data_IF_064949047346
#
_entry.id   IF_064949047346
#
_cell.length_a   1.000
_cell.length_b   1.000
_cell.length_c   1.000
_cell.angle_alpha   90.00
_cell.angle_beta   90.00
_cell.angle_gamma   90.00
#
_symmetry.space_group_name_H-M   'P 1'
#
loop_
_entity.id
_entity.type
_entity.pdbx_description
1 polymer ?
#
# COMPACT_ATOMS: atom_id res chain seq x y z
N UNK A 1 11.87 4.40 10.22
CA UNK A 1 11.90 5.85 8.76
C UNK A 1 10.44 6.33 8.52
N UNK A 2 10.41 7.13 8.28
CA UNK A 2 9.00 7.86 7.97
C UNK A 2 8.25 7.61 6.58
N UNK A 3 7.19 7.77 6.46
CA UNK A 3 6.47 7.67 5.26
C UNK A 3 7.03 8.69 3.93
N UNK A 4 7.60 10.29 4.25
CA UNK A 4 8.27 11.17 3.43
C UNK A 4 9.44 10.55 3.04
N UNK A 5 10.44 9.69 3.78
CA UNK A 5 11.35 9.25 3.67
C UNK A 5 11.40 7.94 2.69
N UNK A 6 10.02 7.02 2.85
CA UNK A 6 9.59 5.90 2.18
C UNK A 6 9.50 6.19 0.82
N UNK A 7 9.18 7.17 0.66
CA UNK A 7 8.48 8.12 -0.85
C UNK A 7 9.67 8.11 -1.54
N UNK A 8 10.65 9.33 -0.97
CA UNK A 8 11.78 9.18 -1.29
C UNK A 8 12.62 8.11 -1.87
N UNK A 9 13.30 7.14 -1.38
CA UNK A 9 13.75 5.58 -1.34
C UNK A 9 13.07 5.33 -2.67
N UNK A 10 11.75 5.46 -2.76
CA UNK A 10 10.53 5.07 -3.71
C UNK A 10 11.10 5.99 -5.06
N UNK A 11 11.36 6.85 -4.93
CA UNK A 11 11.87 8.17 -6.37
C UNK A 11 12.91 7.74 -6.81
N UNK A 12 14.18 7.45 -5.53
CA UNK A 12 15.26 7.47 -6.10
C UNK A 12 15.75 6.43 -6.52
N UNK A 13 14.96 5.11 -6.19
CA UNK A 13 15.37 3.73 -7.02
C UNK A 13 14.37 3.34 -7.73
N UNK A 14 13.52 4.38 -8.72
CA UNK A 14 12.85 3.95 -9.55
C UNK A 14 14.25 4.43 -10.87
N UNK A 15 13.64 3.58 -11.91
CA UNK A 15 14.44 3.77 -13.24
C UNK A 15 14.78 4.81 -13.89
N UNK A 16 15.77 5.29 -13.62
CA UNK A 16 16.40 7.04 -14.41
C UNK A 16 16.06 7.08 -16.11
N UNK A 17 14.77 6.70 -16.54
CA UNK A 17 14.78 6.91 -17.54
C UNK A 17 14.17 8.21 -17.84
N UNK A 18 14.05 8.82 -17.31
CA UNK A 18 13.36 10.86 -17.27
C UNK A 18 12.17 10.55 -17.34
N UNK A 19 11.13 9.64 -17.49
CA UNK A 19 9.75 9.54 -16.88
C UNK A 19 9.31 8.76 -15.96
N UNK A 20 9.83 7.73 -15.08
CA UNK A 20 9.75 6.80 -14.05
C UNK A 20 9.38 7.72 -13.17
N UNK A 21 10.54 8.41 -12.58
CA UNK A 21 10.69 9.09 -11.21
C UNK A 21 9.34 9.96 -11.38
N UNK A 22 9.21 10.68 -12.56
CA UNK A 22 7.95 11.72 -12.04
C UNK A 22 6.52 11.29 -12.07
N UNK A 23 6.07 10.14 -12.57
CA UNK A 23 5.09 9.19 -12.35
C UNK A 23 5.05 8.35 -10.59
N UNK A 24 6.21 7.85 -10.56
CA UNK A 24 6.38 7.76 -9.02
C UNK A 24 6.23 9.20 -8.11
N UNK A 25 6.60 10.55 -8.21
CA UNK A 25 6.11 11.68 -7.40
C UNK A 25 4.95 11.93 -7.62
N UNK A 26 4.34 12.18 -8.68
CA UNK A 26 2.89 12.32 -9.29
C UNK A 26 2.22 11.43 -7.83
N UNK A 27 2.13 10.30 -7.78
CA UNK A 27 1.51 9.30 -7.23
C UNK A 27 1.92 9.26 -5.99
N UNK A 28 3.08 9.59 -5.34
CA UNK A 28 3.31 9.91 -3.77
C UNK A 28 2.14 10.67 -2.69
N UNK A 29 1.73 11.62 -2.98
CA UNK A 29 0.60 11.86 -2.31
C UNK A 29 -0.37 10.81 -1.71
N UNK A 30 -0.70 10.17 -2.92
CA UNK A 30 -1.74 9.00 -3.06
C UNK A 30 -1.34 7.93 -1.95
N UNK A 31 0.13 7.10 -2.40
CA UNK A 31 0.69 6.67 -1.57
C UNK A 31 0.53 6.70 0.00
N UNK A 32 0.85 8.50 0.32
CA UNK A 32 1.14 8.80 1.73
C UNK A 32 0.31 8.63 2.48
N UNK A 33 -1.81 9.22 1.63
CA UNK A 33 -2.69 9.21 2.35
C UNK A 33 -2.83 7.64 2.79
N UNK A 34 -3.13 6.94 1.99
CA UNK A 34 -3.31 5.61 2.31
C UNK A 34 -2.53 5.09 3.46
N UNK A 35 -1.01 5.21 3.23
CA UNK A 35 -0.27 4.68 4.41
C UNK A 35 -0.80 5.59 5.51
N UNK A 36 -0.84 6.29 5.56
CA UNK A 36 -1.51 7.21 7.09
C UNK A 36 -2.87 6.76 7.63
N UNK A 37 -3.40 5.87 6.39
CA UNK A 37 -3.94 5.22 7.54
C UNK A 37 -4.10 3.77 8.16
N UNK A 38 -3.09 3.49 7.44
CA UNK A 38 -2.34 2.17 8.42
C UNK A 38 -1.60 2.31 9.71
N UNK A 39 -1.41 1.68 10.60
CA UNK A 39 -1.14 2.26 11.53
C UNK A 39 0.84 1.72 11.67
N UNK A 40 1.39 0.24 10.51
CA UNK A 40 2.15 0.28 10.75
C UNK A 40 3.20 1.06 9.75
N UNK A 41 4.59 1.41 9.90
CA UNK A 41 5.42 2.22 8.85
C UNK A 41 6.10 0.83 8.04
N UNK A 42 5.92 -0.45 8.57
CA UNK A 42 6.76 -1.73 7.85
C UNK A 42 5.61 -2.76 8.39
N UNK A 43 5.70 -3.70 7.26
CA UNK A 43 4.95 -4.72 7.74
C UNK A 43 5.38 -6.35 7.04
N UNK A 44 5.54 -7.19 7.88
CA UNK A 44 5.47 -8.21 7.06
C UNK A 44 5.21 -9.09 5.99
N UNK A 45 5.45 -9.45 4.34
CA UNK A 45 4.86 -9.95 3.98
C UNK A 45 5.18 -11.60 3.45
N UNK A 46 4.56 -12.26 3.45
CA UNK A 46 5.40 -14.11 3.23
C UNK A 46 5.58 -13.80 1.46
N UNK A 47 6.63 -14.67 1.62
CA UNK A 47 7.43 -14.73 0.16
C UNK A 47 7.87 -15.90 -0.48
N UNK A 48 7.52 -16.42 -1.23
CA UNK A 48 8.44 -17.69 -1.90
C UNK A 48 9.88 -17.51 -2.43
N UNK A 49 10.54 -18.52 -2.36
CA UNK A 49 12.06 -18.53 -2.89
C UNK A 49 12.12 -18.15 -3.88
N UNK A 50 11.19 -17.80 -4.77
CA UNK A 50 11.39 -16.92 -5.70
C UNK A 50 11.04 -15.89 -5.82
N UNK A 51 10.60 -14.89 -4.75
CA UNK A 51 10.73 -13.62 -4.47
C UNK A 51 9.18 -13.16 -4.70
N UNK A 52 8.31 -14.44 -4.92
CA UNK A 52 6.79 -13.93 -4.93
C UNK A 52 6.04 -14.06 -3.89
N UNK A 53 5.43 -12.91 -3.94
CA UNK A 53 4.59 -12.28 -2.74
C UNK A 53 3.23 -13.38 -2.36
N UNK A 54 3.08 -14.46 -1.38
CA UNK A 54 1.90 -15.43 -1.56
C UNK A 54 0.78 -14.86 -1.17
N UNK A 55 -0.04 -15.14 -2.17
CA UNK A 55 -1.37 -14.95 -2.37
C UNK A 55 -1.93 -16.17 -1.64
N UNK A 56 -3.38 -15.39 -1.35
CA UNK A 56 -4.31 -16.67 -0.41
C UNK A 56 -5.72 -16.34 -1.02
N UNK A 57 -6.40 -17.36 -1.56
CA UNK A 57 -7.76 -17.18 -1.83
C UNK A 57 -9.07 -17.21 -0.81
N UNK A 58 -9.37 -16.04 -0.98
CA UNK A 58 -10.66 -16.32 -0.28
C UNK A 58 -12.02 -16.29 -0.60
N UNK A 59 -12.59 -17.33 -0.04
CA UNK A 59 -14.36 -17.56 -0.63
C UNK A 59 -15.23 -17.07 0.36
N UNK A 60 -15.74 -16.18 -0.55
CA UNK A 60 -16.99 -15.58 0.10
C UNK A 60 -17.91 -16.87 0.99
N UNK A 61 -18.26 -16.52 2.12
CA UNK A 61 -19.06 -17.31 2.93
C UNK A 61 -20.63 -17.43 2.34
N UNK A 62 -21.71 -16.88 2.06
CA UNK A 62 -22.39 -17.06 1.27
C UNK A 62 -22.55 -17.60 -0.23
N UNK A 63 -21.49 -17.28 -0.59
CA UNK A 63 -21.33 -17.95 -2.16
C UNK A 63 -19.99 -18.31 -2.65
N UNK A 64 -19.42 -19.25 -2.54
CA UNK A 64 -18.08 -19.91 -2.23
C UNK A 64 -17.50 -19.89 -3.75
N UNK A 65 -18.42 -19.45 -4.74
CA UNK A 65 -17.90 -19.38 -6.57
C UNK A 65 -17.61 -17.80 -6.15
N UNK A 66 -17.83 -17.28 -5.54
CA UNK A 66 -17.08 -15.69 -5.63
C UNK A 66 -15.73 -15.87 -4.66
N UNK A 67 -14.74 -16.01 -5.30
CA UNK A 67 -13.31 -15.66 -4.69
C UNK A 67 -12.12 -14.54 -4.61
N UNK A 68 -11.37 -13.83 -3.88
CA UNK A 68 -10.45 -13.07 -4.08
C UNK A 68 -9.43 -13.78 -3.32
N UNK A 69 -8.58 -13.23 -4.35
CA UNK A 69 -6.73 -13.45 -4.31
C UNK A 69 -6.25 -12.18 -3.07
N UNK A 70 -5.80 -12.43 -1.84
CA UNK A 70 -5.84 -11.65 -0.93
C UNK A 70 -4.14 -11.56 -0.73
N UNK A 71 -3.33 -10.60 -0.39
CA UNK A 71 -2.14 -10.33 0.36
C UNK A 71 -2.14 -10.08 1.70
N UNK A 72 -1.59 -10.80 2.86
CA UNK A 72 -1.72 -10.61 4.03
C UNK A 72 -0.37 -9.55 4.14
N UNK A 73 -0.46 -8.42 5.29
CA UNK A 73 0.47 -7.59 5.32
C UNK A 73 0.32 -7.75 7.28
N UNK A 74 1.29 -8.56 7.93
CA UNK A 74 1.56 -8.73 9.01
C UNK A 74 2.25 -7.65 9.98
N UNK A 75 1.61 -7.18 11.33
CA UNK A 75 3.02 -6.65 11.84
C UNK A 75 3.78 -7.08 12.68
N UNK A 76 4.22 -8.28 12.46
CA UNK A 76 5.18 -9.17 13.02
C UNK A 76 5.76 -10.23 12.35
N UNK A 77 6.64 -10.48 12.64
CA UNK A 77 7.50 -11.96 11.68
C UNK A 77 6.30 -12.94 12.46
N UNK A 78 6.36 -12.76 13.99
CA UNK A 78 5.85 -14.19 14.84
C UNK A 78 4.27 -14.01 13.99
N UNK A 79 3.50 -13.13 13.96
CA UNK A 79 1.53 -13.32 13.16
C UNK A 79 2.46 -13.99 11.89
N UNK A 80 3.12 -13.23 10.88
CA UNK A 80 3.73 -14.40 9.77
C UNK A 80 4.11 -15.61 9.56
N UNK A 81 4.84 -16.19 10.70
CA UNK A 81 5.10 -17.50 10.85
C UNK A 81 4.60 -18.47 11.66
N UNK A 82 3.29 -17.26 12.24
CA UNK A 82 2.01 -18.85 12.89
C UNK A 82 1.22 -18.62 11.48
N UNK A 83 1.12 -17.38 10.90
CA UNK A 83 -0.15 -17.85 9.71
C UNK A 83 0.52 -19.08 8.57
N UNK A 84 2.13 -19.34 8.47
CA UNK A 84 2.48 -20.80 7.56
C UNK A 84 2.18 -22.04 8.24
N UNK A 85 2.29 -21.54 9.37
CA UNK A 85 2.20 -22.90 10.22
C UNK A 85 1.37 -23.49 10.37
N UNK A 86 0.09 -22.57 10.44
CA UNK A 86 -1.63 -23.20 10.64
C UNK A 86 -1.94 -23.31 8.96
N UNK A 87 -1.96 -22.72 7.94
CA UNK A 87 -2.20 -23.07 6.43
C UNK A 87 -1.31 -24.04 5.87
N UNK A 88 -0.37 -24.99 6.00
CA UNK A 88 0.54 -26.12 5.74
C UNK A 88 0.85 -25.43 4.28
N UNK A 89 1.27 -24.51 4.12
CA UNK A 89 1.96 -23.87 2.97
C UNK A 89 3.39 -24.47 2.99
N UNK A 90 3.55 -24.73 1.72
CA UNK A 90 5.32 -25.11 1.19
C UNK A 90 6.56 -24.94 2.23
N UNK A 91 7.10 -25.69 3.20
CA UNK A 91 8.25 -25.06 3.58
C UNK A 91 9.24 -24.43 2.95
N UNK A 92 9.22 -23.82 2.15
CA UNK A 92 9.88 -22.75 1.30
C UNK A 92 9.35 -21.20 1.17
N UNK A 93 8.85 -20.33 2.27
CA UNK A 93 8.09 -19.49 2.55
C UNK A 93 9.34 -19.09 3.77
N UNK A 94 9.41 -17.09 3.57
CA UNK A 94 9.87 -16.39 4.39
C UNK A 94 8.95 -15.52 4.67
N UNK A 95 9.30 -14.82 5.48
CA UNK A 95 8.28 -13.53 5.69
C UNK A 95 9.06 -12.09 5.66
N UNK A 96 9.34 -11.56 5.04
CA UNK A 96 9.72 -10.56 4.51
C UNK A 96 9.39 -9.02 4.90
N UNK A 97 10.47 -7.72 5.51
CA UNK A 97 9.78 -6.89 6.21
C UNK A 97 10.14 -5.61 5.04
N UNK A 98 8.95 -5.35 4.97
CA UNK A 98 8.99 -4.30 3.70
C UNK A 98 7.93 -2.85 4.60
N UNK A 99 8.29 -1.96 3.98
CA UNK A 99 7.96 -0.48 4.16
C UNK A 99 7.31 -0.39 3.46
N UNK A 100 5.61 0.18 4.38
CA UNK A 100 4.24 0.30 3.80
C UNK A 100 4.20 0.91 1.97
N UNK A 101 4.74 1.89 2.04
CA UNK A 101 4.84 2.70 0.70
C UNK A 101 5.57 1.68 -0.06
N UNK A 102 6.46 0.87 -0.28
CA UNK A 102 6.86 0.30 -0.93
C UNK A 102 5.76 -0.92 -1.41
N UNK A 103 5.10 -1.49 -0.05
CA UNK A 103 3.97 -2.51 -0.09
C UNK A 103 2.70 -1.77 -1.12
N UNK A 104 2.37 -0.54 -0.93
CA UNK A 104 1.39 0.03 -1.53
C UNK A 104 2.05 0.40 -3.04
N UNK A 105 2.72 0.70 -3.39
CA UNK A 105 3.31 0.85 -5.12
C UNK A 105 3.13 -0.21 -5.76
N UNK A 106 4.03 -1.37 -4.88
CA UNK A 106 3.93 -3.03 -5.73
C UNK A 106 2.65 -3.67 -5.74
N UNK A 107 1.90 -2.94 -4.78
CA UNK A 107 -0.08 -3.51 -5.51
C UNK A 107 -0.21 -3.28 -6.80
N UNK A 108 0.11 -1.87 -7.86
CA UNK A 108 -0.07 -1.72 -8.96
C UNK A 108 0.63 -2.70 -9.81
N UNK A 109 1.60 -3.36 -9.58
CA UNK A 109 1.98 -4.51 -10.56
C UNK A 109 1.55 -5.88 -10.10
N UNK A 110 0.47 -6.19 -8.97
CA UNK A 110 0.12 -7.56 -9.02
C UNK A 110 -1.22 -7.80 -9.43
N UNK A 111 -0.67 -8.14 -11.29
CA UNK A 111 -2.37 -8.27 -12.05
C UNK A 111 -3.21 -9.51 -11.63
N UNK A 112 -2.81 -10.60 -10.70
CA UNK A 112 -3.95 -11.36 -10.51
C UNK A 112 -4.07 -10.97 -8.74
N UNK A 113 -3.70 -10.32 -8.20
CA UNK A 113 -3.70 -10.11 -6.83
C UNK A 113 -5.01 -8.59 -6.32
N UNK A 114 -6.49 -9.37 -5.95
CA UNK A 114 -7.60 -8.32 -5.71
C UNK A 114 -7.29 -7.39 -4.29
N UNK A 115 -6.35 -7.31 -3.70
CA UNK A 115 -6.27 -6.47 -2.56
C UNK A 115 -5.64 -7.04 -1.37
N UNK A 116 -4.02 -6.38 -0.73
CA UNK A 116 -3.67 -6.64 0.00
C UNK A 116 -4.63 -6.05 1.76
N UNK A 117 -4.48 -7.02 2.23
CA UNK A 117 -4.97 -7.03 4.08
C UNK A 117 -3.77 -6.99 4.55
N UNK A 118 -4.05 -5.59 5.82
CA UNK A 118 -2.91 -5.07 6.50
C UNK A 118 -3.44 -5.19 7.81
N UNK A 119 -2.51 -5.92 8.51
CA UNK A 119 -3.39 -6.31 10.01
C UNK A 119 -2.98 -5.24 10.98
N UNK A 120 -3.63 -4.71 11.94
CA UNK A 120 -3.90 -3.57 12.80
C UNK A 120 -3.39 -3.99 14.20
N UNK A 121 -3.52 -5.15 14.52
CA UNK A 121 -3.33 -5.42 16.01
C UNK A 121 -1.98 -6.36 16.24
N UNK A 122 -0.61 -6.78 16.74
CA UNK A 122 -0.27 -7.94 16.59
C UNK A 122 -0.93 -8.96 17.47
N UNK A 123 -1.06 -10.24 17.18
CA UNK A 123 -1.76 -11.78 17.77
C UNK A 123 -3.11 -11.36 17.30
N UNK A 124 -3.97 -10.22 16.14
CA UNK A 124 -5.07 -10.41 15.69
C UNK A 124 -5.17 -10.83 14.04
N UNK A 125 -5.70 -11.50 13.96
CA UNK A 125 -5.61 -11.50 12.21
C UNK A 125 -7.02 -11.54 11.95
N UNK A 126 -8.19 -10.79 12.48
CA UNK A 126 -9.04 -10.95 12.35
C UNK A 126 -9.75 -9.77 11.81
N UNK A 127 -8.99 -8.53 12.53
CA UNK A 127 -9.27 -6.73 11.96
C UNK A 127 -7.86 -6.52 11.46
N UNK A 128 -8.28 -6.02 10.25
CA UNK A 128 -7.33 -5.65 8.96
C UNK A 128 -8.49 -4.44 8.29
N UNK A 129 -7.29 -3.53 7.87
CA UNK A 129 -7.57 -2.84 6.36
C UNK A 129 -7.24 -3.32 5.36
N UNK A 130 -8.22 -3.30 4.59
CA UNK A 130 -8.16 -3.59 3.08
C UNK A 130 -7.73 -2.70 1.92
N UNK A 131 -6.65 -2.51 1.26
CA UNK A 131 -6.78 -1.47 0.17
C UNK A 131 -6.61 -2.28 -1.22
N UNK A 132 -7.51 -2.27 -1.94
CA UNK A 132 -7.30 -2.44 -3.22
C UNK A 132 -7.03 -1.64 -4.25
N UNK A 133 -6.49 -2.36 -5.34
CA UNK A 133 -6.04 -1.05 -6.45
C UNK A 133 -6.53 -0.31 -6.89
N UNK A 134 -8.07 -0.66 -6.94
CA UNK A 134 -9.14 0.62 -7.33
C UNK A 134 -9.00 1.81 -5.90
N UNK A 135 -8.76 1.75 -4.57
CA UNK A 135 -8.90 2.50 -3.44
C UNK A 135 -7.89 3.73 -3.83
N UNK A 136 -6.20 3.16 -4.42
CA UNK A 136 -5.31 3.99 -5.22
C UNK A 136 -5.40 4.84 -6.25
N UNK A 137 -6.16 3.96 -7.17
CA UNK A 137 -6.18 4.48 -8.26
C UNK A 137 -7.97 5.47 -8.46
N UNK A 138 -8.98 5.98 -7.31
CA UNK A 138 -9.84 6.74 -7.01
C UNK A 138 -8.98 7.65 -6.39
N UNK A 139 -7.85 7.63 -5.87
CA UNK A 139 -7.57 8.81 -4.71
C UNK A 139 -6.86 9.38 -6.06
N UNK A 140 -5.91 9.05 -6.94
CA UNK A 140 -5.18 9.52 -7.97
C UNK A 140 -6.11 10.40 -9.01
N UNK A 141 -6.91 10.11 -8.89
CA UNK A 141 -8.19 11.03 -9.75
C UNK A 141 -8.52 12.22 -9.01
N UNK A 142 -8.71 11.60 -7.79
CA UNK A 142 -9.35 12.93 -6.56
C UNK A 142 -8.56 14.18 -7.01
N UNK A 143 -7.19 14.06 -6.30
CA UNK A 143 -5.81 14.48 -6.32
C UNK A 143 -5.57 15.21 -7.72
N UNK A 144 -5.94 14.58 -8.94
CA UNK A 144 -5.69 15.14 -10.02
C UNK A 144 -7.19 16.28 -10.25
N UNK A 145 -8.34 16.11 -9.66
CA UNK A 145 -9.58 16.75 -9.83
C UNK A 145 -9.41 18.27 -9.31
N UNK A 146 -8.35 18.16 -8.02
CA UNK A 146 -8.01 19.21 -6.72
C UNK A 146 -6.74 19.58 -6.95
N UNK A 147 -6.25 19.75 -8.06
CA UNK A 147 -5.26 21.00 -7.95
C UNK A 147 -5.12 22.21 -7.04
N UNK A 148 -4.73 21.61 -5.90
CA UNK A 148 -4.90 22.82 -5.23
C UNK A 148 -4.15 23.92 -5.63
N UNK A 149 -5.21 24.97 -5.69
CA UNK A 149 -5.56 26.69 -6.55
C UNK A 149 -4.33 27.13 -5.05
N UNK A 150 -2.87 26.86 -4.60
CA UNK A 150 -2.04 28.08 -4.30
C UNK A 150 -1.77 28.38 -5.57
N UNK A 151 -2.21 29.42 -6.30
CA UNK A 151 -1.95 30.79 -6.84
C UNK A 151 -1.37 31.69 -5.76
N UNK A 152 -0.81 31.40 -4.78
CA UNK A 152 -0.33 32.67 -3.98
C UNK A 152 0.15 34.09 -4.94
N UNK A 153 -1.78 34.54 -5.02
CA UNK A 153 -1.51 36.14 -5.66
C UNK A 153 -1.08 37.09 -4.77
N UNK A 154 0.52 37.30 -4.68
CA UNK A 154 0.55 38.24 -3.64
C UNK A 154 -0.12 39.70 -4.68
N UNK A 155 -1.17 40.03 -4.15
CA UNK A 155 -1.66 41.47 -4.73
C UNK A 155 -2.91 41.98 -4.72
N UNK A 156 -3.68 41.25 -3.44
CA UNK A 156 -4.85 42.03 -2.99
C UNK A 156 -5.09 42.49 -1.58
N UNK A 157 -4.88 43.85 -1.53
CA UNK A 157 -5.23 44.78 -0.43
C UNK A 157 -6.54 44.76 -0.85
N UNK A 158 -7.35 44.75 0.63
CA UNK A 158 -8.96 45.00 0.43
C UNK A 158 -8.82 46.53 -0.11
N UNK A 159 -9.75 47.04 -1.07
CA UNK A 159 -10.01 48.56 -0.79
C UNK A 159 -10.60 48.58 0.45
N UNK A 160 -10.19 49.95 1.60
CA UNK A 160 -11.34 50.29 2.39
C UNK A 160 -12.23 50.94 1.76
N UNK A 161 -13.14 50.62 2.73
CA UNK A 161 -14.37 50.79 2.94
C UNK A 161 -14.63 52.14 3.75
N UNK A 162 -14.71 53.13 3.71
CA UNK A 162 -15.23 54.88 3.87
C UNK A 162 -14.79 55.29 5.40
#
# INVERSE_FOLDING_TARGET
MDLDRQIQVLIDDAPQDGVTPQVVSAIAPGLKLLASQLRHLQYYILQSMDREWVATTLSDRANPKITKNVIYAFPTLKDASDSVSVNEFNPQVVAVPLPVIQILFQLFALETVDSIIFFDTPGDLNTGIEIRPADLQNLIQQLQQHPSTRKANPGYIPPDIA
#
